data_IF_693908941310
#
_entry.id   IF_693908941310
#
_cell.length_a   1.000
_cell.length_b   1.000
_cell.length_c   1.000
_cell.angle_alpha   90.00
_cell.angle_beta   90.00
_cell.angle_gamma   90.00
#
_symmetry.space_group_name_H-M   'P 1'
#
loop_
_entity.id
_entity.type
_entity.pdbx_description
1 polymer ?
#
# COMPACT_ATOMS: atom_id res chain seq x y z
N UNK A 1 -14.02 -18.23 9.22
CA UNK A 1 -14.29 -16.66 8.62
C UNK A 1 -12.39 -16.58 8.77
N UNK A 2 -12.66 -15.93 6.93
CA UNK A 2 -11.17 -16.16 6.57
C UNK A 2 -10.86 -14.90 5.88
N UNK A 3 -11.43 -14.05 5.99
CA UNK A 3 -11.69 -13.09 5.28
C UNK A 3 -10.54 -11.46 5.43
N UNK A 4 -9.44 -11.82 5.68
CA UNK A 4 -9.12 -10.75 6.61
C UNK A 4 -7.43 -10.74 7.35
N UNK A 5 -6.73 -11.52 5.74
CA UNK A 5 -5.85 -12.25 5.27
C UNK A 5 -4.97 -10.86 4.30
N UNK A 6 -4.44 -10.02 4.95
CA UNK A 6 -3.62 -9.12 3.74
C UNK A 6 -3.16 -10.15 2.74
N UNK A 7 -3.00 -9.93 1.22
CA UNK A 7 -2.05 -10.12 0.09
C UNK A 7 -0.92 -10.16 -0.30
N UNK A 8 -0.37 -8.48 0.76
CA UNK A 8 0.58 -8.05 0.85
C UNK A 8 0.97 -7.18 1.76
N UNK A 9 2.36 -7.51 2.89
CA UNK A 9 2.22 -7.01 4.29
C UNK A 9 3.91 -6.01 4.16
N UNK A 10 3.67 -5.22 4.24
CA UNK A 10 5.31 -4.19 4.73
C UNK A 10 5.39 -3.11 5.48
N UNK A 11 6.60 -3.22 6.22
CA UNK A 11 6.88 -2.15 7.15
C UNK A 11 7.71 -0.71 6.70
N UNK A 12 7.49 0.01 7.09
CA UNK A 12 8.47 1.07 6.82
C UNK A 12 8.20 1.60 8.42
N UNK A 13 8.74 3.20 8.36
CA UNK A 13 8.86 3.97 9.19
C UNK A 13 8.04 4.21 10.31
N UNK A 14 7.73 3.44 11.33
CA UNK A 14 6.67 3.81 12.31
C UNK A 14 5.29 3.83 11.32
N UNK A 15 5.07 3.07 9.84
CA UNK A 15 3.84 2.71 9.33
C UNK A 15 4.02 1.29 9.13
N UNK A 16 3.08 0.32 8.97
CA UNK A 16 3.08 -0.80 8.65
C UNK A 16 1.69 -0.42 7.20
N UNK A 17 1.82 -1.36 6.39
CA UNK A 17 1.07 -1.12 4.69
C UNK A 17 0.18 -2.38 4.80
N UNK A 18 -0.65 -2.50 4.87
CA UNK A 18 -1.56 -3.99 4.00
C UNK A 18 -2.08 -3.49 3.23
N UNK A 19 -2.11 -4.61 1.96
CA UNK A 19 -3.07 -4.98 1.29
C UNK A 19 -3.93 -5.92 0.99
N UNK A 20 -5.14 -5.40 0.72
CA UNK A 20 -6.66 -6.45 0.74
C UNK A 20 -6.74 -6.27 -0.80
N UNK A 21 -7.60 -6.92 -0.73
CA UNK A 21 -8.49 -7.51 -2.29
C UNK A 21 -9.26 -5.95 -2.63
N UNK A 22 -9.63 -4.85 -1.75
CA UNK A 22 -10.90 -3.72 -1.85
C UNK A 22 -9.74 -2.68 -1.83
N UNK A 23 -8.92 -2.51 -1.13
CA UNK A 23 -8.24 -1.47 0.04
C UNK A 23 -6.72 -1.64 0.12
N UNK A 24 -6.16 -0.36 0.82
CA UNK A 24 -5.05 -0.63 0.75
C UNK A 24 -5.00 -0.22 2.58
N UNK A 25 -4.42 -0.33 3.72
CA UNK A 25 -4.41 0.37 4.68
C UNK A 25 -3.11 0.70 5.00
N UNK A 26 -2.84 2.17 5.35
CA UNK A 26 -1.83 2.47 6.48
C UNK A 26 -2.26 2.74 7.61
N UNK A 27 -1.24 1.41 8.34
CA UNK A 27 -1.64 1.69 10.16
C UNK A 27 -0.43 2.11 10.56
N UNK A 28 -0.58 3.27 11.51
CA UNK A 28 0.75 4.13 11.79
C UNK A 28 0.37 4.43 13.52
N UNK A 29 1.63 5.05 14.53
CA UNK A 29 1.22 5.13 15.88
C UNK A 29 1.24 3.91 16.62
N UNK A 30 1.94 4.08 17.95
CA UNK A 30 1.75 2.98 19.10
C UNK A 30 0.80 1.84 18.78
N UNK A 31 0.82 1.02 18.76
CA UNK A 31 -0.41 0.00 18.34
C UNK A 31 -1.76 0.27 17.49
N UNK A 32 -0.98 1.32 16.18
CA UNK A 32 -1.79 1.17 15.17
C UNK A 32 -3.11 2.07 15.49
N UNK A 33 -3.02 2.81 16.56
CA UNK A 33 -3.96 4.04 16.26
C UNK A 33 -4.57 5.17 15.23
N UNK A 34 -3.79 5.25 14.60
CA UNK A 34 -3.91 5.35 13.04
C UNK A 34 -4.33 5.04 11.41
N UNK A 35 -5.14 4.57 11.22
CA UNK A 35 -5.18 3.55 10.09
C UNK A 35 -6.18 4.51 9.21
N UNK A 36 -5.06 4.55 8.20
CA UNK A 36 -6.00 5.01 6.79
C UNK A 36 -5.96 3.95 6.03
N UNK A 37 -7.24 3.99 5.70
CA UNK A 37 -8.09 3.02 5.02
C UNK A 37 -7.86 3.85 3.28
N UNK A 38 -7.42 3.49 2.13
CA UNK A 38 -7.79 3.99 0.96
C UNK A 38 -8.44 3.01 -0.05
N UNK A 39 -9.48 2.89 -0.60
CA UNK A 39 -10.03 2.14 -1.44
C UNK A 39 -9.32 1.77 -2.91
N UNK A 40 -8.55 0.43 -3.22
CA UNK A 40 -8.51 0.15 -4.58
C UNK A 40 -8.42 0.89 -5.96
N UNK A 41 -9.75 1.30 -6.04
CA UNK A 41 -10.71 2.80 -7.02
C UNK A 41 -9.53 3.57 -6.66
N UNK A 42 -9.32 4.38 -5.50
CA UNK A 42 -9.30 5.38 -5.33
C UNK A 42 -8.05 5.76 -5.50
N UNK A 43 -6.86 4.45 -6.13
CA UNK A 43 -5.66 4.79 -6.25
C UNK A 43 -4.82 5.05 -7.68
N UNK A 44 -4.53 5.92 -7.86
CA UNK A 44 -4.30 6.26 -8.98
C UNK A 44 -3.20 5.41 -9.75
N UNK A 45 -1.76 5.72 -8.89
CA UNK A 45 -0.44 5.22 -8.93
C UNK A 45 0.37 4.58 -7.99
N UNK A 46 0.90 3.55 -7.88
CA UNK A 46 1.63 3.05 -6.66
C UNK A 46 3.74 2.87 -6.87
N UNK A 47 3.88 3.83 -7.00
CA UNK A 47 5.60 3.81 -7.16
C UNK A 47 6.40 3.45 -5.90
N UNK A 48 7.24 2.82 -6.19
CA UNK A 48 8.98 2.88 -5.42
C UNK A 48 9.75 3.16 -5.79
N UNK A 49 10.19 3.93 -5.01
CA UNK A 49 12.14 4.67 -4.90
C UNK A 49 12.99 4.20 -4.42
N UNK A 50 14.32 4.50 -4.70
CA UNK A 50 15.66 4.12 -3.73
C UNK A 50 15.34 2.28 -3.65
N UNK A 51 17.00 1.85 -3.60
CA UNK A 51 17.18 0.61 -4.10
C UNK A 51 17.44 -0.40 -2.44
N UNK A 52 17.91 0.78 -1.16
CA UNK A 52 18.29 0.49 -0.18
C UNK A 52 17.18 1.75 0.72
N UNK A 53 16.18 0.82 1.61
CA UNK A 53 15.76 1.76 2.69
C UNK A 53 14.58 2.89 1.39
N UNK A 54 13.66 1.78 0.82
CA UNK A 54 12.66 2.09 0.10
C UNK A 54 11.48 2.61 0.22
N UNK A 55 11.25 3.79 -0.31
CA UNK A 55 9.95 4.73 -0.20
C UNK A 55 9.03 3.71 -1.08
N UNK A 56 8.09 3.81 -0.21
CA UNK A 56 6.41 3.19 -1.40
C UNK A 56 5.85 5.13 -1.09
N UNK A 57 5.19 5.22 -2.79
CA UNK A 57 4.38 6.00 -2.51
C UNK A 57 3.02 5.29 -3.81
N UNK A 58 1.91 6.46 -2.74
CA UNK A 58 0.74 6.03 -3.10
C UNK A 58 -0.09 7.20 -3.49
N UNK A 59 -0.84 7.08 -4.60
CA UNK A 59 -1.18 8.37 -5.18
C UNK A 59 -2.42 8.00 -5.37
N UNK A 60 -3.57 9.25 -4.73
CA UNK A 60 -5.00 8.54 -5.03
C UNK A 60 -5.51 10.16 -5.67
N UNK A 61 -6.53 9.59 -5.97
CA UNK A 61 -7.24 10.16 -6.98
C UNK A 61 -8.01 11.40 -6.49
N UNK A 62 -7.64 12.05 -5.46
CA UNK A 62 -8.32 12.87 -4.50
C UNK A 62 -6.84 14.00 -4.30
N UNK A 63 -5.84 13.37 -5.07
CA UNK A 63 -4.95 14.26 -4.98
C UNK A 63 -3.83 14.24 -4.17
N UNK A 64 -4.27 12.92 -2.63
CA UNK A 64 -3.60 12.77 -1.55
C UNK A 64 -1.86 11.93 -2.07
N UNK A 65 -0.87 12.03 -1.35
CA UNK A 65 0.23 11.54 -1.89
C UNK A 65 0.26 10.66 -0.36
N UNK A 66 0.61 9.51 -0.36
CA UNK A 66 1.00 8.78 1.14
C UNK A 66 2.29 8.16 0.79
N UNK A 67 3.53 8.54 1.70
CA UNK A 67 4.00 8.42 1.42
C UNK A 67 4.98 7.63 2.46
N UNK A 68 5.46 6.09 2.46
CA UNK A 68 6.30 5.10 3.56
C UNK A 68 7.29 5.18 3.17
N UNK A 69 8.63 5.65 3.80
CA UNK A 69 9.60 5.57 3.90
C UNK A 69 10.59 4.69 5.27
N UNK A 70 11.69 4.01 4.41
CA UNK A 70 12.49 3.42 5.03
C UNK A 70 11.84 1.73 4.67
N UNK A 71 11.53 1.23 3.38
CA UNK A 71 10.65 -0.14 3.76
C UNK A 71 11.70 -0.77 3.24
N UNK A 72 11.68 -2.21 3.42
CA UNK A 72 12.50 -3.19 3.07
C UNK A 72 11.76 -3.22 1.11
N UNK A 73 13.05 -2.94 0.45
CA UNK A 73 12.50 -3.37 -1.16
C UNK A 73 12.32 -4.50 -1.06
N UNK A 74 12.05 -5.64 -0.82
CA UNK A 74 11.23 -6.74 -1.82
C UNK A 74 10.12 -6.23 -0.70
N UNK A 75 9.56 -6.02 0.38
CA UNK A 75 8.32 -5.56 0.55
C UNK A 75 7.50 -4.37 0.13
N UNK A 76 8.22 -3.65 -0.63
CA UNK A 76 8.28 -2.21 -0.85
C UNK A 76 7.51 -2.74 -2.36
N UNK A 77 8.46 -3.72 -3.50
CA UNK A 77 8.18 -4.19 -4.38
C UNK A 77 7.07 -4.98 -4.68
N UNK A 78 6.69 -6.06 -3.29
CA UNK A 78 5.46 -6.60 -3.46
C UNK A 78 3.94 -6.38 -3.66
N UNK A 79 4.05 -5.26 -2.34
CA UNK A 79 3.21 -4.26 -2.44
C UNK A 79 2.69 -3.60 -3.44
N UNK A 80 3.68 -3.11 -4.72
CA UNK A 80 3.38 -2.26 -5.17
C UNK A 80 2.69 -3.40 -6.53
N UNK A 81 3.76 -4.47 -6.79
CA UNK A 81 2.53 -5.66 -7.46
C UNK A 81 1.23 -5.77 -7.52
N UNK A 82 1.40 -5.98 -5.77
CA UNK A 82 -0.17 -6.45 -5.11
C UNK A 82 -0.91 -5.78 -5.78
N UNK A 83 -0.60 -4.50 -5.92
CA UNK A 83 -1.76 -3.42 -5.67
C UNK A 83 -2.23 -3.03 -7.29
N UNK A 84 -1.11 -2.98 -8.05
CA UNK A 84 -1.06 -3.47 -9.41
C UNK A 84 -2.01 -4.52 -10.23
N UNK A 85 -1.87 -5.87 -9.51
CA UNK A 85 -2.38 -6.85 -9.84
C UNK A 85 -3.88 -6.82 -9.12
N UNK A 86 -4.24 -6.16 -7.96
CA UNK A 86 -5.64 -5.95 -7.68
C UNK A 86 -6.47 -5.07 -8.81
N UNK A 87 -5.36 -4.20 -8.44
CA UNK A 87 -6.16 -2.91 -9.51
C UNK A 87 -6.76 -3.57 -11.25
N UNK A 88 -5.86 -4.42 -11.64
CA UNK A 88 -6.27 -5.54 -13.24
C UNK A 88 -7.03 -6.15 -13.04
N UNK A 89 -7.64 -6.85 -11.89
CA UNK A 89 -8.04 -7.87 -11.83
C UNK A 89 -9.57 -7.01 -11.15
N UNK A 90 -9.86 -6.04 -10.71
CA UNK A 90 -10.88 -5.09 -10.49
C UNK A 90 -10.95 -4.86 -12.07
N UNK A 91 -10.74 -4.72 -12.90
CA UNK A 91 -11.19 -3.75 -14.19
C UNK A 91 -10.81 -2.46 -14.34
N UNK A 92 -9.61 -1.91 -12.94
CA UNK A 92 -9.56 -0.55 -13.05
C UNK A 92 -8.17 -0.39 -13.91
N UNK A 93 -7.62 -0.86 -14.60
CA UNK A 93 -7.12 -0.47 -15.89
C UNK A 93 -7.74 -0.05 -16.98
N UNK A 94 -7.41 1.00 -17.32
CA UNK A 94 -7.89 1.14 -18.83
C UNK A 94 -6.98 1.04 -19.96
#
# INVERSE_FOLDING_TARGET
MEQNRSLAQGAGTNVVVNVYHDRVEFVSGWQGQKIVAVNLRQVVDATVRGVINATLAVETNDGRRIEVERMAPPDARQIKATIEQQKKTAGLYE
#
